data_IF_455921051672
#
_entry.id   IF_455921051672
#
_cell.length_a   1.000
_cell.length_b   1.000
_cell.length_c   1.000
_cell.angle_alpha   90.00
_cell.angle_beta   90.00
_cell.angle_gamma   90.00
#
_symmetry.space_group_name_H-M   'P 1'
#
loop_
_entity.id
_entity.type
_entity.pdbx_description
1 polymer ?
#
# COMPACT_ATOMS: atom_id res chain seq x y z
N UNK A 1 -21.95 25.43 -5.85
CA UNK A 1 -21.45 26.50 -6.50
C UNK A 1 -20.23 25.58 -7.67
N UNK A 2 -20.45 26.80 -8.95
CA UNK A 2 -19.90 26.19 -9.94
C UNK A 2 -18.48 26.53 -9.53
N UNK A 3 -17.26 25.56 -10.26
CA UNK A 3 -16.19 25.39 -10.18
C UNK A 3 -15.64 26.64 -11.54
N UNK A 4 -14.61 27.41 -11.06
CA UNK A 4 -14.23 28.59 -12.16
C UNK A 4 -12.92 27.75 -12.30
N UNK A 5 -12.41 27.29 -13.57
CA UNK A 5 -11.10 27.05 -13.89
C UNK A 5 -10.09 28.07 -13.57
N UNK A 6 -10.54 29.02 -14.48
CA UNK A 6 -10.22 30.92 -14.65
C UNK A 6 -9.43 31.19 -12.88
N UNK A 7 -10.44 30.75 -11.89
CA UNK A 7 -9.95 31.99 -10.62
C UNK A 7 -9.12 30.80 -9.69
N UNK A 8 -9.18 29.48 -10.20
CA UNK A 8 -8.40 28.26 -9.52
C UNK A 8 -6.91 28.10 -10.23
N UNK A 9 -6.80 28.72 -11.52
CA UNK A 9 -5.22 29.37 -12.62
C UNK A 9 -4.52 30.38 -11.80
N UNK A 10 -5.80 31.20 -11.13
CA UNK A 10 -4.78 32.50 -10.47
C UNK A 10 -4.92 32.42 -9.34
N UNK A 11 -5.50 31.47 -8.23
CA UNK A 11 -5.09 31.44 -6.92
C UNK A 11 -5.16 29.93 -7.39
N UNK A 12 -4.97 28.92 -6.90
CA UNK A 12 -4.97 27.65 -6.69
C UNK A 12 -4.30 27.46 -5.25
N UNK A 13 -5.70 27.32 -4.37
CA UNK A 13 -6.06 26.84 -3.27
C UNK A 13 -6.66 25.32 -3.11
N UNK A 14 -6.08 24.57 -2.20
CA UNK A 14 -6.49 23.12 -2.36
C UNK A 14 -7.73 22.82 -1.07
N UNK A 15 -8.40 23.96 -0.83
CA UNK A 15 -9.90 23.74 -0.60
C UNK A 15 -10.61 23.97 -1.83
N UNK A 16 -10.30 24.62 -2.99
CA UNK A 16 -10.97 24.83 -4.02
C UNK A 16 -10.50 23.59 -4.76
N UNK A 17 -9.56 22.98 -4.68
CA UNK A 17 -9.33 21.77 -5.29
C UNK A 17 -9.88 20.43 -4.62
N UNK A 18 -10.28 20.00 -2.93
CA UNK A 18 -10.98 19.30 -2.78
C UNK A 18 -12.73 19.26 -3.15
N UNK A 19 -12.83 20.50 -2.91
CA UNK A 19 -14.26 20.65 -3.66
C UNK A 19 -14.68 20.27 -4.95
N UNK A 20 -13.64 20.33 -5.90
CA UNK A 20 -13.69 19.92 -6.85
C UNK A 20 -14.66 18.59 -7.51
N UNK A 21 -15.71 18.86 -8.21
CA UNK A 21 -16.44 17.50 -8.66
C UNK A 21 -15.46 17.09 -9.95
N UNK A 22 -15.77 15.67 -10.09
CA UNK A 22 -14.59 14.99 -11.21
C UNK A 22 -14.84 15.57 -13.12
N UNK A 23 -15.85 16.15 -13.59
CA UNK A 23 -15.55 17.15 -14.70
C UNK A 23 -15.27 18.46 -14.53
N UNK A 24 -14.76 18.97 -13.15
CA UNK A 24 -13.75 20.04 -12.93
C UNK A 24 -12.42 19.65 -12.70
N UNK A 25 -11.99 18.21 -12.55
CA UNK A 25 -10.87 18.09 -12.33
C UNK A 25 -10.01 17.40 -13.58
N UNK A 26 -11.41 17.13 -14.77
CA UNK A 26 -10.76 16.79 -15.70
C UNK A 26 -10.40 17.83 -16.54
N UNK A 27 -11.30 19.10 -16.39
CA UNK A 27 -10.86 20.71 -16.71
C UNK A 27 -9.05 21.36 -16.07
N UNK A 28 -9.33 20.67 -15.12
CA UNK A 28 -7.96 20.99 -14.36
C UNK A 28 -6.97 20.40 -15.14
N UNK A 29 -6.86 19.17 -15.22
CA UNK A 29 -6.29 17.83 -16.09
C UNK A 29 -5.88 18.50 -17.60
N UNK A 30 -6.99 18.58 -18.38
CA UNK A 30 -6.65 18.98 -19.55
C UNK A 30 -6.04 20.29 -19.86
N UNK A 31 -6.15 21.29 -18.89
CA UNK A 31 -5.59 22.68 -18.75
C UNK A 31 -4.15 22.49 -18.65
N UNK A 32 -3.59 21.42 -17.43
CA UNK A 32 -2.29 21.49 -16.87
C UNK A 32 -1.73 20.20 -18.07
N UNK A 33 -2.19 19.39 -19.07
CA UNK A 33 -1.81 18.88 -19.85
C UNK A 33 -1.43 17.53 -18.62
N UNK A 34 -2.18 17.48 -18.03
CA UNK A 34 -1.95 16.01 -16.76
C UNK A 34 -2.61 14.86 -17.52
N UNK A 35 -2.22 13.94 -17.81
CA UNK A 35 -2.51 12.23 -18.06
C UNK A 35 -3.23 11.98 -17.39
N UNK A 36 -4.72 11.78 -17.57
CA UNK A 36 -5.81 11.21 -16.85
C UNK A 36 -7.07 10.67 -17.77
N UNK A 37 -7.67 9.44 -17.12
CA UNK A 37 -8.41 9.06 -18.28
C UNK A 37 -10.00 9.15 -17.75
N UNK A 38 -10.75 9.24 -18.71
CA UNK A 38 -12.30 10.10 -18.24
C UNK A 38 -12.57 8.44 -17.51
N UNK A 39 -12.47 7.31 -18.37
CA UNK A 39 -12.66 6.37 -17.15
C UNK A 39 -12.45 5.84 -16.10
N UNK A 40 -11.28 6.63 -15.69
CA UNK A 40 -11.00 6.82 -14.18
C UNK A 40 -11.80 7.08 -13.02
N UNK A 41 -11.33 6.35 -11.76
CA UNK A 41 -12.53 7.24 -10.88
C UNK A 41 -12.24 8.49 -9.94
N UNK A 42 -12.87 9.46 -9.38
CA UNK A 42 -12.59 10.67 -9.13
C UNK A 42 -11.76 10.39 -8.23
N UNK A 43 -11.38 9.60 -7.48
CA UNK A 43 -9.77 9.71 -6.16
C UNK A 43 -8.62 9.46 -7.16
N UNK A 44 -8.96 8.57 -7.99
CA UNK A 44 -7.56 8.49 -9.25
C UNK A 44 -7.14 9.59 -9.94
N UNK A 45 -8.03 10.15 -10.52
CA UNK A 45 -8.10 11.45 -11.36
C UNK A 45 -7.46 12.60 -10.32
N UNK A 46 -8.13 12.85 -8.81
CA UNK A 46 -7.58 13.75 -8.04
C UNK A 46 -6.38 13.45 -7.34
N UNK A 47 -5.50 12.27 -7.52
CA UNK A 47 -4.31 12.02 -7.10
C UNK A 47 -3.58 11.94 -8.36
N UNK A 48 -3.89 12.07 -9.27
CA UNK A 48 -3.02 12.48 -10.62
C UNK A 48 -2.85 13.44 -10.99
N UNK A 49 -4.03 14.83 -10.92
CA UNK A 49 -3.77 15.71 -10.91
C UNK A 49 -3.25 16.41 -9.63
N UNK A 50 -3.08 16.47 -8.65
CA UNK A 50 -2.71 16.79 -7.49
C UNK A 50 -0.64 16.50 -7.92
N UNK A 51 -0.35 15.22 -8.30
CA UNK A 51 0.91 14.72 -8.14
C UNK A 51 1.42 15.67 -9.34
N UNK A 52 0.58 16.36 -10.77
CA UNK A 52 1.17 16.48 -11.74
C UNK A 52 1.15 18.36 -11.45
N UNK A 53 -0.20 18.62 -10.46
CA UNK A 53 0.36 19.96 -9.80
C UNK A 53 1.63 20.18 -9.37
N UNK A 54 1.94 19.36 -8.56
CA UNK A 54 2.64 19.30 -7.74
C UNK A 54 4.58 19.64 -8.01
N UNK A 55 4.49 18.98 -9.38
CA UNK A 55 5.67 18.71 -10.51
C UNK A 55 5.51 20.13 -10.69
N UNK A 56 5.04 20.35 -11.59
CA UNK A 56 4.40 21.95 -12.37
C UNK A 56 4.34 23.34 -11.25
N UNK A 57 4.61 22.88 -10.22
CA UNK A 57 4.77 23.67 -8.96
C UNK A 57 3.80 24.95 -9.00
N UNK A 58 2.57 24.78 -9.39
CA UNK A 58 1.39 25.29 -9.07
C UNK A 58 0.67 25.36 -7.86
N UNK A 59 0.79 24.00 -7.54
CA UNK A 59 0.97 24.15 -5.46
C UNK A 59 1.63 23.96 -4.47
N UNK A 60 1.63 24.51 -3.61
CA UNK A 60 2.67 24.26 -3.03
C UNK A 60 2.82 22.54 -2.10
N UNK A 61 4.26 22.08 -1.47
CA UNK A 61 3.86 21.04 -0.17
C UNK A 61 3.30 21.24 1.05
N UNK A 62 3.80 22.73 1.36
CA UNK A 62 3.02 23.06 2.14
C UNK A 62 1.62 23.32 2.62
N UNK A 63 1.12 23.71 1.25
CA UNK A 63 -0.63 24.19 1.35
C UNK A 63 -1.06 22.64 1.16
N UNK A 64 -0.38 21.68 0.64
CA UNK A 64 -1.38 20.13 0.91
C UNK A 64 -1.08 19.43 2.29
N UNK A 65 -2.56 19.42 2.89
CA UNK A 65 -2.31 19.05 4.03
C UNK A 65 -1.76 17.64 3.62
N UNK A 66 -0.40 17.20 4.84
CA UNK A 66 0.41 16.21 3.89
C UNK A 66 -1.24 14.93 4.97
N UNK A 67 -1.84 14.63 3.73
CA UNK A 67 -3.06 13.44 3.95
C UNK A 67 -1.75 12.25 4.57
N UNK A 68 -1.80 12.04 5.99
CA UNK A 68 -0.83 10.99 6.32
C UNK A 68 -1.91 9.70 5.69
N UNK A 69 -1.17 9.49 4.67
CA UNK A 69 -1.69 8.12 4.22
C UNK A 69 -3.15 7.75 4.28
N UNK A 70 -3.25 8.45 3.03
CA UNK A 70 -5.19 8.11 2.79
C UNK A 70 -4.84 6.64 2.73
N UNK A 71 -5.11 5.22 3.82
CA UNK A 71 -4.77 4.22 3.66
C UNK A 71 -6.11 3.69 2.34
N UNK A 72 -4.84 3.72 1.17
CA UNK A 72 -6.33 3.37 0.74
C UNK A 72 -5.99 2.08 0.80
N UNK A 73 -6.70 1.74 1.74
CA UNK A 73 -7.42 0.19 1.72
C UNK A 73 -7.83 -0.22 0.09
N UNK A 74 -6.89 -0.56 -0.77
CA UNK A 74 -7.20 -1.08 -1.77
C UNK A 74 -7.33 -2.76 -1.04
N UNK A 75 -8.51 -3.41 -1.63
CA UNK A 75 -8.82 -4.40 -1.11
C UNK A 75 -7.65 -5.20 -1.08
N UNK A 76 -6.71 -5.10 -2.07
CA UNK A 76 -5.34 -5.99 -2.39
C UNK A 76 -4.24 -5.55 -1.12
N UNK A 77 -4.31 -4.46 -0.43
CA UNK A 77 -2.99 -4.32 0.55
C UNK A 77 -3.47 -5.46 1.69
N UNK A 78 -5.20 -5.09 2.51
CA UNK A 78 -5.56 -6.33 3.10
C UNK A 78 -5.48 -7.65 3.03
N UNK A 79 -5.94 -7.77 1.95
CA UNK A 79 -5.51 -9.10 1.16
C UNK A 79 -4.03 -9.75 1.26
N UNK A 80 -3.17 -8.66 0.98
CA UNK A 80 -1.81 -9.23 0.91
C UNK A 80 -0.97 -9.32 2.41
N UNK A 81 -1.48 -8.14 3.00
CA UNK A 81 -0.93 -8.67 4.54
C UNK A 81 -1.50 -9.62 5.29
N UNK A 82 -2.94 -10.32 5.15
CA UNK A 82 -3.56 -11.76 5.59
C UNK A 82 -2.76 -13.43 4.46
N UNK A 83 -2.14 -12.65 3.53
CA UNK A 83 -1.38 -13.72 3.10
C UNK A 83 -0.27 -14.00 3.83
N UNK A 84 0.67 -12.81 4.03
CA UNK A 84 1.63 -12.83 4.43
C UNK A 84 1.76 -12.82 5.83
N UNK A 85 0.68 -12.84 6.78
CA UNK A 85 0.73 -13.29 8.38
C UNK A 85 0.15 -14.94 7.90
N UNK A 86 -0.61 -15.75 7.41
CA UNK A 86 -0.91 -16.65 7.10
C UNK A 86 0.66 -17.22 6.63
N UNK A 87 1.00 -17.06 5.62
CA UNK A 87 2.77 -17.61 5.01
C UNK A 87 3.77 -17.97 6.49
N UNK A 88 3.62 -16.52 6.91
CA UNK A 88 4.25 -16.54 8.59
C UNK A 88 4.05 -17.97 9.31
N UNK A 89 2.91 -17.82 9.84
CA UNK A 89 2.56 -19.22 10.46
C UNK A 89 2.31 -20.23 10.22
N UNK A 90 2.44 -20.70 8.65
CA UNK A 90 2.78 -21.39 7.89
C UNK A 90 4.67 -21.97 7.95
N UNK A 91 5.27 -21.35 7.89
CA UNK A 91 6.56 -21.03 8.09
C UNK A 91 6.82 -21.41 9.85
N UNK A 92 6.14 -20.94 10.90
CA UNK A 92 6.40 -21.15 12.60
C UNK A 92 5.61 -22.56 12.57
N UNK A 93 4.66 -23.06 12.24
CA UNK A 93 4.30 -24.63 12.56
C UNK A 93 4.89 -25.77 11.56
N UNK A 94 6.03 -25.18 10.50
CA UNK A 94 6.60 -26.48 9.89
C UNK A 94 7.66 -26.53 10.41
N UNK A 95 8.58 -25.21 11.19
CA UNK A 95 9.67 -24.91 11.68
C UNK A 95 9.63 -26.00 13.13
N UNK A 96 8.58 -25.86 14.32
CA UNK A 96 8.30 -26.73 15.41
C UNK A 96 8.06 -27.92 14.94
N UNK A 97 7.31 -28.54 13.76
CA UNK A 97 7.17 -29.86 13.43
C UNK A 97 8.52 -30.37 12.72
N UNK A 98 9.21 -29.68 12.41
CA UNK A 98 10.72 -30.14 11.76
C UNK A 98 11.80 -30.02 13.26
N UNK A 99 11.82 -29.16 14.25
CA UNK A 99 12.08 -29.19 15.90
C UNK A 99 11.96 -30.62 16.45
N UNK A 100 10.62 -31.00 16.23
CA UNK A 100 9.77 -31.96 17.27
C UNK A 100 10.40 -33.03 16.52
N UNK A 101 10.48 -32.95 15.39
CA UNK A 101 11.03 -34.38 14.72
C UNK A 101 12.56 -34.96 14.83
N UNK A 102 13.63 -33.74 15.21
CA UNK A 102 15.15 -33.62 15.32
C UNK A 102 14.93 -34.06 16.56
N UNK A 103 14.07 -33.63 17.37
CA UNK A 103 13.99 -34.44 19.12
C UNK A 103 14.02 -35.56 18.65
N UNK A 104 13.00 -35.51 18.30
CA UNK A 104 13.10 -37.42 18.41
C UNK A 104 13.55 -38.35 17.88
N UNK A 105 14.30 -37.91 16.71
CA UNK A 105 15.54 -38.72 16.28
C UNK A 105 16.78 -38.70 16.91
N UNK A 106 17.04 -37.75 17.46
CA UNK A 106 18.29 -37.73 18.63
C UNK A 106 17.96 -38.49 19.42
N UNK A 107 16.92 -38.42 19.98
CA UNK A 107 16.46 -39.32 21.79
C UNK A 107 16.91 -41.12 21.26
N UNK A 108 16.29 -41.30 19.76
CA UNK A 108 16.20 -42.62 19.24
C UNK A 108 17.65 -42.93 18.86
N UNK A 109 18.29 -42.00 18.40
CA UNK A 109 19.91 -42.45 17.91
C UNK A 109 20.57 -42.67 19.44
N UNK A 110 20.25 -41.51 20.57
CA UNK A 110 20.92 -41.92 21.54
C UNK A 110 20.97 -43.12 22.38
N UNK A 111 19.69 -43.71 22.56
CA UNK A 111 19.46 -44.94 23.08
C UNK A 111 19.84 -46.01 22.19
N UNK A 112 19.99 -45.91 20.83
CA UNK A 112 20.49 -46.94 19.96
C UNK A 112 21.95 -47.05 20.39
N UNK A 113 22.77 -45.89 20.59
CA UNK A 113 24.23 -45.80 21.32
C UNK A 113 24.55 -46.34 22.34
N UNK A 114 23.42 -45.66 23.24
CA UNK A 114 23.69 -46.92 24.57
C UNK A 114 23.53 -48.20 24.62
N UNK A 115 22.58 -48.46 23.48
CA UNK A 115 22.35 -50.13 23.52
C UNK A 115 23.62 -50.83 22.75
N UNK A 116 24.51 -50.32 22.29
CA UNK A 116 25.44 -50.92 21.53
C UNK A 116 26.64 -50.45 22.42
N UNK A 117 26.60 -49.87 23.16
CA UNK A 117 28.08 -49.35 23.63
C UNK A 117 28.04 -50.07 25.19
N UNK A 118 26.79 -51.09 25.44
CA UNK A 118 27.85 -52.68 26.59
C UNK A 118 28.50 -53.34 25.99
N UNK A 119 29.52 -53.23 26.72
CA UNK A 119 31.22 -54.57 26.13
C UNK A 119 30.43 -55.67 27.19
N UNK A 120 31.21 -56.96 26.15
CA UNK A 120 30.66 -58.00 26.94
C UNK A 120 31.78 -58.41 27.61
#
# INVERSE_FOLDING_TARGET
MEFELSRFIDDPTIEQFDSCRKADLLLIADHFKIEVLRSDTKLVIKTKVTAGLLEQKVLSEDAVPRVSSVKVESPNATLQARQFELEFKRLALKEKEVDAQVRLKEKELDAQVEMTSLPC
#
